data_IF_200416697719
#
_entry.id   IF_200416697719
#
_cell.length_a   1.000
_cell.length_b   1.000
_cell.length_c   1.000
_cell.angle_alpha   90.00
_cell.angle_beta   90.00
_cell.angle_gamma   90.00
#
_symmetry.space_group_name_H-M   'P 1'
#
loop_
_entity.id
_entity.type
_entity.pdbx_description
1 polymer ?
#
# COMPACT_ATOMS: atom_id res chain seq x y z
N UNK A 1 33.22 20.17 -2.21
CA UNK A 1 32.26 19.30 -2.48
C UNK A 1 32.54 18.61 -1.62
N UNK A 2 32.28 17.84 -0.73
CA UNK A 2 32.77 17.03 0.31
C UNK A 2 32.53 15.78 -0.26
N UNK A 3 33.34 14.55 -0.62
CA UNK A 3 33.01 13.35 -1.37
C UNK A 3 32.15 12.21 -0.56
N UNK A 4 31.71 13.02 0.57
CA UNK A 4 30.80 12.07 1.39
C UNK A 4 29.41 11.56 0.80
N UNK A 5 29.27 11.77 -0.51
CA UNK A 5 27.79 11.39 -1.45
C UNK A 5 27.57 10.83 -2.47
N UNK A 6 28.90 10.05 -2.96
CA UNK A 6 28.98 9.17 -3.98
C UNK A 6 28.30 7.86 -3.42
N UNK A 7 27.04 7.22 -4.03
CA UNK A 7 26.23 6.15 -4.19
C UNK A 7 26.61 5.49 -4.55
N UNK A 8 26.43 3.93 -4.00
CA UNK A 8 26.93 3.02 -4.75
C UNK A 8 25.81 1.95 -4.86
N UNK A 9 25.89 1.30 -6.18
CA UNK A 9 24.90 0.49 -6.71
C UNK A 9 25.29 -1.12 -6.84
N UNK A 10 23.92 -1.70 -6.07
CA UNK A 10 24.45 -3.30 -6.10
C UNK A 10 23.56 -3.92 -6.52
N UNK A 11 23.39 -5.03 -7.78
CA UNK A 11 22.68 -5.98 -7.57
C UNK A 11 22.21 -6.78 -6.49
N UNK A 12 20.62 -7.39 -6.18
CA UNK A 12 20.27 -7.83 -4.90
C UNK A 12 21.10 -8.85 -4.48
N UNK A 13 21.29 -10.06 -6.30
CA UNK A 13 22.04 -11.40 -5.97
C UNK A 13 23.49 -11.11 -5.61
N UNK A 14 23.87 -10.06 -5.99
CA UNK A 14 25.45 -9.57 -5.63
C UNK A 14 25.81 -8.43 -4.64
N UNK A 15 24.44 -8.19 -3.84
CA UNK A 15 24.36 -6.65 -2.69
C UNK A 15 24.89 -7.47 -1.76
N UNK A 16 25.91 -7.17 -0.55
CA UNK A 16 25.99 -7.17 1.01
C UNK A 16 24.72 -7.06 2.01
N UNK A 17 23.64 -6.39 0.96
CA UNK A 17 22.35 -6.17 1.63
C UNK A 17 21.45 -7.25 2.16
N UNK A 18 21.06 -7.29 3.44
CA UNK A 18 20.88 -8.29 3.96
C UNK A 18 19.35 -7.46 4.08
N UNK A 19 18.45 -9.02 4.54
CA UNK A 19 17.05 -9.14 4.35
C UNK A 19 16.62 -8.04 5.54
N UNK A 20 17.54 -8.27 6.67
CA UNK A 20 17.77 -7.55 7.81
C UNK A 20 17.51 -5.51 7.84
N UNK A 21 18.51 -5.58 6.93
CA UNK A 21 19.15 -4.14 6.16
C UNK A 21 17.69 -3.18 5.41
N UNK A 22 17.05 -4.31 4.99
CA UNK A 22 15.84 -3.64 4.13
C UNK A 22 14.83 -3.51 5.31
N UNK A 23 14.41 -4.29 6.33
CA UNK A 23 13.62 -4.67 7.07
C UNK A 23 13.82 -3.35 7.98
N UNK A 24 15.01 -3.30 8.45
CA UNK A 24 15.01 -1.62 9.17
C UNK A 24 14.66 -0.46 8.38
N UNK A 25 15.38 -0.29 7.13
CA UNK A 25 14.68 0.24 6.36
C UNK A 25 13.36 0.76 6.29
N UNK A 26 12.29 -0.56 5.67
CA UNK A 26 11.28 -0.51 5.80
C UNK A 26 10.36 0.08 6.90
N UNK A 27 11.25 -0.14 8.27
CA UNK A 27 10.75 0.40 9.06
C UNK A 27 10.74 1.87 9.04
N UNK A 28 11.83 2.71 8.85
CA UNK A 28 11.82 4.03 8.99
C UNK A 28 11.00 4.34 8.01
N UNK A 29 10.96 4.01 6.64
CA UNK A 29 9.68 4.20 5.64
C UNK A 29 8.62 4.21 6.30
N UNK A 30 7.99 3.39 6.98
CA UNK A 30 6.91 2.99 7.60
C UNK A 30 5.66 2.39 6.85
N UNK A 31 5.88 1.76 5.41
CA UNK A 31 4.84 1.55 4.40
C UNK A 31 5.30 0.11 4.57
N UNK A 32 4.02 -0.35 4.96
CA UNK A 32 3.93 -2.20 4.83
C UNK A 32 4.48 -3.07 3.40
N UNK A 33 3.96 -2.22 2.39
CA UNK A 33 3.76 -2.65 1.05
C UNK A 33 5.49 -2.38 0.77
N UNK A 34 6.46 -1.82 1.10
CA UNK A 34 7.76 -1.67 1.20
C UNK A 34 8.68 -3.23 1.74
N UNK A 35 7.63 -3.56 2.86
CA UNK A 35 8.45 -4.80 3.70
C UNK A 35 8.90 -5.99 2.78
N UNK A 36 10.36 -6.08 3.28
CA UNK A 36 10.62 -7.56 2.87
C UNK A 36 9.55 -8.68 2.91
N UNK A 37 8.99 -8.83 4.13
CA UNK A 37 7.57 -9.70 3.93
C UNK A 37 6.45 -10.01 2.80
N UNK A 38 6.35 -8.57 2.22
CA UNK A 38 5.20 -8.12 1.54
C UNK A 38 6.07 -8.31 0.38
N UNK A 39 7.11 -7.77 -0.35
CA UNK A 39 7.73 -7.90 -1.40
C UNK A 39 8.37 -9.71 -2.09
N UNK A 40 8.74 -9.97 -0.98
CA UNK A 40 9.49 -11.69 -1.13
C UNK A 40 8.00 -12.54 -1.04
N UNK A 41 6.64 -12.53 -0.66
CA UNK A 41 5.88 -13.11 -0.53
C UNK A 41 4.83 -12.88 -1.74
N UNK A 42 4.95 -11.83 -2.12
CA UNK A 42 4.63 -10.92 -3.60
C UNK A 42 5.37 -12.19 -4.70
N UNK A 43 7.07 -12.15 -4.49
CA UNK A 43 7.10 -12.57 -5.78
C UNK A 43 7.74 -14.13 -5.61
N UNK A 44 6.77 -14.52 -4.34
CA UNK A 44 7.05 -16.23 -4.21
C UNK A 44 5.57 -16.65 -5.09
N UNK A 45 4.45 -15.67 -4.56
CA UNK A 45 3.02 -16.01 -5.46
C UNK A 45 3.16 -15.80 -6.79
N UNK A 46 3.70 -14.39 -7.84
CA UNK A 46 3.50 -13.96 -8.97
C UNK A 46 5.15 -14.31 -9.20
N UNK A 47 5.71 -13.95 -8.72
CA UNK A 47 7.39 -14.05 -10.04
C UNK A 47 7.42 -15.38 -10.97
N UNK A 48 6.62 -16.38 -11.22
CA UNK A 48 6.75 -17.39 -12.14
C UNK A 48 7.08 -16.67 -13.65
N UNK A 49 7.67 -17.41 -14.46
CA UNK A 49 7.81 -16.19 -15.98
C UNK A 49 8.35 -14.67 -15.86
N UNK A 50 9.16 -14.17 -14.92
CA UNK A 50 9.32 -13.08 -14.71
C UNK A 50 10.53 -12.95 -14.21
N UNK A 51 11.46 -11.68 -14.34
CA UNK A 51 13.04 -11.38 -14.13
C UNK A 51 12.86 -10.55 -12.54
N UNK A 52 13.49 -11.13 -11.48
CA UNK A 52 13.70 -10.07 -10.63
C UNK A 52 14.60 -9.11 -10.72
N UNK A 53 13.92 -8.11 -10.44
CA UNK A 53 15.76 -7.12 -10.81
C UNK A 53 15.29 -5.75 -9.55
N UNK A 54 16.19 -6.44 -8.63
CA UNK A 54 16.09 -5.64 -7.12
C UNK A 54 17.88 -5.28 -7.23
N UNK A 55 17.67 -3.70 -6.50
CA UNK A 55 18.86 -3.17 -6.54
C UNK A 55 18.89 -2.47 -5.43
N UNK A 56 19.99 -2.64 -4.36
CA UNK A 56 20.08 -1.73 -3.11
C UNK A 56 21.21 -0.22 -3.26
N UNK A 57 20.82 0.48 -3.10
CA UNK A 57 21.78 2.08 -2.86
C UNK A 57 22.19 2.38 -1.63
N UNK A 58 23.69 2.41 -1.45
CA UNK A 58 24.57 2.50 -0.80
C UNK A 58 25.53 3.77 -0.31
N UNK A 59 25.38 4.95 0.64
CA UNK A 59 26.37 5.75 0.52
C UNK A 59 27.99 4.57 0.64
N UNK A 60 28.86 5.44 -0.58
CA UNK A 60 30.05 4.71 -0.59
C UNK A 60 30.76 4.42 0.65
N UNK A 61 31.12 6.01 1.26
CA UNK A 61 32.33 5.87 2.49
C UNK A 61 31.50 5.38 3.85
N UNK A 62 30.37 5.22 4.23
CA UNK A 62 29.67 4.87 5.39
C UNK A 62 29.31 3.74 5.03
N UNK A 63 28.78 3.00 4.03
CA UNK A 63 28.43 1.52 4.00
C UNK A 63 26.76 1.85 3.91
N UNK A 64 26.23 2.29 4.26
CA UNK A 64 24.76 2.77 5.02
C UNK A 64 23.48 2.41 4.17
N UNK A 65 22.88 1.80 3.83
CA UNK A 65 21.51 1.38 2.91
C UNK A 65 21.01 2.28 2.66
N UNK A 66 20.87 3.24 1.75
CA UNK A 66 20.03 4.37 1.40
C UNK A 66 18.79 3.59 1.19
N UNK A 67 18.79 3.10 0.36
CA UNK A 67 17.65 2.82 -0.95
C UNK A 67 17.76 1.22 -1.44
N UNK A 68 16.38 0.61 -1.34
CA UNK A 68 15.99 -0.77 -1.95
C UNK A 68 14.82 -0.27 -3.03
N UNK A 69 15.58 -0.86 -4.30
CA UNK A 69 14.20 -0.49 -5.92
C UNK A 69 14.24 -1.49 -5.92
N UNK A 70 12.52 -2.36 -5.61
CA UNK A 70 12.13 -3.76 -5.35
C UNK A 70 11.63 -3.57 -6.53
N UNK A 71 12.56 -4.16 -7.94
CA UNK A 71 11.82 -4.33 -8.92
C UNK A 71 11.22 -5.60 -9.71
N UNK A 72 10.54 -5.83 -10.61
CA UNK A 72 10.80 -7.47 -11.40
C UNK A 72 10.47 -6.82 -12.82
N UNK A 73 10.66 -7.47 -13.75
CA UNK A 73 10.35 -7.28 -15.33
C UNK A 73 9.33 -8.27 -15.87
N UNK A 74 8.62 -8.10 -16.80
CA UNK A 74 7.58 -8.96 -17.11
C UNK A 74 7.74 -8.36 -18.46
N UNK A 75 7.85 -9.64 -19.06
CA UNK A 75 7.50 -9.37 -20.64
C UNK A 75 6.49 -9.54 -21.07
N UNK A 76 6.11 -8.49 -21.64
CA UNK A 76 4.62 -8.45 -22.59
C UNK A 76 4.96 -7.87 -23.77
N UNK A 77 5.48 -8.66 -25.28
CA UNK A 77 5.80 -8.69 -26.16
C UNK A 77 4.57 -7.03 -26.76
N UNK A 78 4.77 -6.59 -27.77
CA UNK A 78 6.64 -6.38 -27.99
C UNK A 78 7.68 -5.29 -26.78
N UNK A 79 6.66 -5.33 -25.63
CA UNK A 79 7.45 -4.46 -24.53
C UNK A 79 8.15 -5.45 -23.57
N UNK A 80 9.02 -5.15 -22.77
CA UNK A 80 9.91 -5.16 -21.49
C UNK A 80 9.59 -4.22 -20.09
N UNK A 81 8.67 -4.65 -19.51
CA UNK A 81 8.22 -3.88 -18.84
C UNK A 81 8.79 -4.07 -17.54
N UNK A 82 9.59 -3.03 -16.60
CA UNK A 82 9.78 -2.83 -15.04
C UNK A 82 8.71 -2.71 -14.29
N UNK A 83 8.27 -2.67 -13.27
CA UNK A 83 7.73 -2.67 -11.90
C UNK A 83 7.64 -2.84 -10.89
N UNK A 84 6.87 -1.96 -9.91
CA UNK A 84 7.49 -2.68 -8.41
C UNK A 84 6.86 -3.67 -8.10
N UNK A 85 7.80 -4.83 -7.48
CA UNK A 85 7.14 -6.06 -6.62
C UNK A 85 5.72 -5.17 -5.78
N UNK A 86 4.99 -5.97 -5.56
CA UNK A 86 3.51 -6.33 -4.76
C UNK A 86 2.64 -5.52 -5.42
N UNK A 87 2.89 -5.28 -6.78
CA UNK A 87 1.80 -4.65 -8.01
C UNK A 87 0.80 -5.78 -7.96
N UNK A 88 -0.39 -5.10 -7.90
CA UNK A 88 -1.88 -5.29 -8.15
C UNK A 88 -2.42 -5.72 -6.71
N UNK A 89 -1.96 -6.30 -5.80
CA UNK A 89 -2.46 -5.85 -4.13
C UNK A 89 -1.59 -4.81 -3.51
N UNK A 90 -0.61 -4.66 -3.56
CA UNK A 90 -0.39 -3.20 -2.99
C UNK A 90 -0.97 -2.40 -3.43
N UNK A 91 -0.85 -1.32 -2.23
CA UNK A 91 -1.35 0.30 -2.49
C UNK A 91 -0.71 1.40 -1.94
N UNK A 92 0.64 1.40 -1.66
CA UNK A 92 1.87 2.31 -1.64
C UNK A 92 3.28 1.29 -2.34
N UNK A 93 3.32 1.50 -3.66
CA UNK A 93 4.70 0.92 -4.53
C UNK A 93 5.56 1.98 -4.53
N UNK A 94 7.15 2.07 -4.56
CA UNK A 94 8.26 2.24 -4.83
C UNK A 94 9.09 2.23 -4.10
N UNK A 95 10.74 2.94 -4.59
CA UNK A 95 11.78 2.99 -3.27
C UNK A 95 11.32 2.73 -2.25
N UNK A 96 11.86 1.98 -1.25
CA UNK A 96 11.91 1.93 -0.09
C UNK A 96 12.90 2.57 0.62
N UNK A 97 12.76 3.81 0.86
CA UNK A 97 13.78 4.68 2.00
C UNK A 97 13.61 5.76 3.23
N UNK A 98 14.50 5.87 3.78
CA UNK A 98 13.97 6.91 5.08
C UNK A 98 13.28 8.01 4.51
N UNK A 99 12.64 9.04 4.80
CA UNK A 99 11.85 10.54 4.26
C UNK A 99 12.92 11.29 3.95
N UNK A 100 13.99 11.39 4.98
CA UNK A 100 15.50 12.03 5.06
C UNK A 100 16.24 11.78 3.60
N UNK A 101 15.91 10.51 3.35
CA UNK A 101 16.50 9.86 2.02
C UNK A 101 16.53 10.13 -0.03
N UNK A 102 15.13 10.68 0.34
CA UNK A 102 14.36 10.57 -0.97
C UNK A 102 15.28 11.39 -2.08
N UNK A 103 15.76 12.12 -1.67
CA UNK A 103 15.90 12.67 -2.43
C UNK A 103 17.92 12.15 -3.60
N UNK A 104 18.45 11.34 -2.26
CA UNK A 104 19.36 10.30 -2.53
C UNK A 104 18.71 9.30 -3.22
N UNK A 105 17.82 8.54 -2.33
CA UNK A 105 17.11 7.64 -3.43
C UNK A 105 16.37 7.65 -4.80
N UNK A 106 16.24 9.07 -4.99
CA UNK A 106 15.65 9.58 -6.49
C UNK A 106 16.74 9.54 -7.82
N UNK A 107 17.75 9.80 -7.39
CA UNK A 107 19.38 9.68 -7.89
C UNK A 107 20.26 8.63 -8.15
N UNK A 108 19.66 7.40 -6.75
CA UNK A 108 20.08 6.45 -7.37
C UNK A 108 19.19 5.70 -8.26
N UNK A 109 18.12 5.76 -7.91
CA UNK A 109 17.11 5.20 -8.84
C UNK A 109 17.32 5.82 -10.29
N UNK A 110 17.69 6.73 -10.42
CA UNK A 110 18.17 7.24 -11.97
C UNK A 110 19.53 6.18 -12.52
N UNK A 111 20.31 5.99 -11.30
CA UNK A 111 21.70 5.18 -11.92
C UNK A 111 21.15 3.90 -11.97
N UNK A 112 20.01 3.12 -10.98
CA UNK A 112 19.98 1.79 -11.26
C UNK A 112 19.02 1.31 -12.40
N UNK A 113 18.49 2.54 -13.15
CA UNK A 113 17.74 2.14 -14.43
C UNK A 113 18.83 2.25 -15.62
N UNK A 114 19.92 3.65 -15.88
CA UNK A 114 20.93 3.41 -16.22
C UNK A 114 21.67 2.05 -16.41
N UNK A 115 21.99 1.98 -15.12
CA UNK A 115 22.85 0.44 -15.36
C UNK A 115 21.88 -1.06 -15.81
N UNK A 116 20.77 -0.78 -15.81
CA UNK A 116 20.09 -1.86 -16.37
C UNK A 116 19.76 -1.76 -17.96
N UNK A 117 20.53 -0.53 -18.54
CA UNK A 117 20.88 -0.54 -19.90
C UNK A 117 19.65 -0.36 -20.89
N UNK A 118 19.70 -1.66 -22.23
CA UNK A 118 18.72 -1.50 -22.76
C UNK A 118 17.70 -2.56 -22.35
N UNK A 119 17.66 -3.48 -21.37
CA UNK A 119 17.22 -4.41 -20.86
C UNK A 119 15.40 -4.34 -20.23
N UNK A 120 15.24 -3.00 -20.70
CA UNK A 120 13.58 -3.22 -20.40
C UNK A 120 13.62 -2.14 -21.37
N UNK A 121 12.15 -1.43 -21.94
CA UNK A 121 11.38 -0.78 -22.74
C UNK A 121 10.49 0.38 -22.04
N UNK A 122 9.64 -0.29 -20.87
CA UNK A 122 9.14 0.69 -20.11
C UNK A 122 8.82 1.12 -18.47
N UNK A 123 9.50 1.89 -17.85
CA UNK A 123 9.15 1.59 -16.36
C UNK A 123 8.24 2.29 -16.24
N UNK A 124 6.74 1.28 -15.42
CA UNK A 124 5.32 1.91 -14.75
C UNK A 124 5.13 1.65 -13.89
N UNK A 125 4.71 2.74 -12.78
CA UNK A 125 5.51 2.95 -11.63
C UNK A 125 3.61 3.51 -11.03
N UNK A 126 3.29 2.51 -9.83
CA UNK A 126 1.66 2.20 -10.04
C UNK A 126 1.61 2.80 -8.63
N UNK A 127 0.48 3.56 -8.01
CA UNK A 127 0.61 4.19 -6.65
C UNK A 127 1.62 4.27 -5.67
N UNK A 128 2.52 4.86 -6.24
CA UNK A 128 3.68 5.57 -5.60
C UNK A 128 3.19 6.81 -4.94
N UNK A 129 3.49 7.11 -3.50
CA UNK A 129 3.53 7.80 -3.07
C UNK A 129 3.78 9.62 -3.63
N UNK A 130 3.25 10.42 -4.15
CA UNK A 130 3.66 11.83 -4.70
C UNK A 130 4.95 12.34 -4.36
N UNK A 131 4.66 12.39 -2.66
CA UNK A 131 5.62 12.99 -1.96
C UNK A 131 6.58 12.28 -1.60
N UNK A 132 7.05 11.15 -2.45
CA UNK A 132 8.43 10.65 -2.59
C UNK A 132 9.02 11.50 -3.49
N UNK A 133 8.35 12.01 -4.11
CA UNK A 133 9.03 12.77 -5.51
C UNK A 133 9.59 11.87 -6.98
N UNK A 134 9.16 10.51 -7.07
CA UNK A 134 10.02 9.74 -8.02
C UNK A 134 9.86 9.81 -9.22
N UNK A 135 8.49 10.21 -9.46
CA UNK A 135 8.30 10.31 -11.20
C UNK A 135 8.60 12.06 -11.28
N UNK A 136 9.26 13.61 -10.64
CA UNK A 136 10.13 14.14 -10.57
C UNK A 136 11.70 13.96 -10.56
N UNK A 137 11.95 13.14 -9.80
CA UNK A 137 13.68 12.40 -10.00
C UNK A 137 13.94 11.87 -11.44
N UNK A 138 13.07 11.18 -11.80
CA UNK A 138 12.73 10.02 -12.87
C UNK A 138 12.98 11.18 -14.19
N UNK A 139 12.44 12.59 -14.34
CA UNK A 139 11.88 13.29 -15.64
C UNK A 139 10.64 12.02 -16.06
N UNK A 140 9.59 11.04 -14.93
CA UNK A 140 8.69 10.51 -15.52
C UNK A 140 7.44 11.33 -16.01
N UNK A 141 6.31 10.37 -16.93
CA UNK A 141 5.31 11.05 -17.01
C UNK A 141 4.13 10.63 -16.16
N UNK A 142 3.91 11.49 -15.02
CA UNK A 142 2.31 11.00 -14.60
C UNK A 142 0.98 11.09 -15.38
N UNK A 143 0.80 9.74 -15.27
CA UNK A 143 -0.83 9.51 -16.33
C UNK A 143 -1.36 9.35 -15.26
N UNK A 144 -1.34 9.61 -13.94
CA UNK A 144 -2.65 9.47 -13.03
C UNK A 144 -2.60 9.86 -11.90
N UNK A 145 -3.20 10.21 -11.11
CA UNK A 145 -2.95 10.96 -9.61
C UNK A 145 -4.17 10.16 -8.93
N UNK A 146 -4.03 9.83 -7.76
CA UNK A 146 -5.31 9.08 -6.85
C UNK A 146 -5.37 9.45 -5.44
N UNK A 147 -6.36 10.26 -5.06
CA UNK A 147 -6.49 10.40 -3.45
C UNK A 147 -5.81 8.88 -2.46
N UNK A 148 -5.18 9.57 -1.29
CA UNK A 148 -4.66 8.27 -0.32
C UNK A 148 -4.99 9.25 1.17
N UNK A 149 -5.58 9.20 1.76
CA UNK A 149 -6.14 10.34 3.36
C UNK A 149 -5.72 9.34 3.95
N UNK A 150 -5.28 10.75 4.72
CA UNK A 150 -3.95 9.93 5.74
C UNK A 150 -4.53 11.21 6.90
N UNK A 151 -4.29 10.69 8.58
CA UNK A 151 -4.97 11.28 9.58
C UNK A 151 -3.23 10.98 10.37
N UNK A 152 -2.29 12.19 10.48
CA UNK A 152 -1.74 12.94 11.37
C UNK A 152 -2.42 12.48 12.51
N UNK A 153 -1.42 12.33 13.64
CA UNK A 153 -1.76 12.06 14.87
C UNK A 153 -1.01 13.06 15.49
N UNK A 154 -1.77 14.36 15.84
CA UNK A 154 -0.87 15.46 16.44
C UNK A 154 -1.24 15.37 17.87
N UNK A 155 -2.74 15.08 18.31
CA UNK A 155 -3.94 15.50 19.48
C UNK A 155 -2.95 14.34 20.20
N UNK A 156 -3.16 14.43 21.39
CA UNK A 156 -2.57 13.79 22.81
C UNK A 156 -3.61 12.79 23.21
N UNK A 157 -4.72 12.74 22.86
CA UNK A 157 -5.76 11.78 22.68
C UNK A 157 -6.97 11.77 21.86
N UNK A 158 -7.56 10.59 21.58
CA UNK A 158 -8.85 10.24 21.13
C UNK A 158 -10.04 11.57 20.69
N UNK A 159 -10.25 11.61 22.59
CA UNK A 159 -11.17 12.28 22.66
C UNK A 159 -11.12 14.09 22.07
N UNK A 160 -9.66 14.20 22.03
CA UNK A 160 -9.45 15.65 22.12
C UNK A 160 -9.38 15.49 20.09
N UNK A 161 -8.68 14.98 19.73
CA UNK A 161 -8.65 14.49 18.20
C UNK A 161 -10.40 14.66 17.44
N UNK A 162 -11.47 13.84 18.29
CA UNK A 162 -12.89 13.83 18.18
C UNK A 162 -13.16 15.29 17.94
N UNK A 163 -13.06 16.12 19.12
CA UNK A 163 -13.67 17.45 19.39
C UNK A 163 -12.47 18.05 17.99
N UNK A 164 -12.24 18.05 17.79
CA UNK A 164 -11.72 18.86 15.99
C UNK A 164 -12.25 18.59 15.34
N UNK A 165 -13.42 17.75 15.02
CA UNK A 165 -13.88 17.25 13.84
C UNK A 165 -15.55 17.86 14.07
N UNK A 166 -15.79 17.81 13.44
CA UNK A 166 -18.21 18.62 12.78
C UNK A 166 -18.35 17.68 14.58
N UNK A 167 -19.34 18.68 14.31
CA UNK A 167 -20.16 18.22 16.08
C UNK A 167 -21.11 17.03 15.39
N UNK A 168 -21.79 17.44 14.23
CA UNK A 168 -22.52 15.84 13.60
C UNK A 168 -21.90 14.89 13.22
N UNK A 169 -20.84 15.05 12.85
CA UNK A 169 -20.00 13.38 12.85
C UNK A 169 -19.50 12.86 14.17
N UNK A 170 -19.25 13.78 15.21
CA UNK A 170 -19.22 13.22 16.62
C UNK A 170 -20.59 12.94 17.29
N UNK A 171 -21.50 13.60 16.73
CA UNK A 171 -23.06 13.47 17.39
C UNK A 171 -23.02 12.02 16.80
N UNK A 172 -23.11 11.89 15.69
CA UNK A 172 -23.44 10.48 14.82
C UNK A 172 -22.97 9.57 15.46
N UNK A 173 -21.56 9.40 15.06
CA UNK A 173 -20.32 8.24 15.65
C UNK A 173 -20.96 7.87 17.20
N UNK A 174 -20.91 8.85 18.02
CA UNK A 174 -21.72 8.41 19.53
C UNK A 174 -22.81 7.50 19.34
N UNK A 175 -23.69 8.26 19.11
CA UNK A 175 -25.17 7.85 18.49
C UNK A 175 -24.87 6.06 18.33
N UNK A 176 -24.27 5.75 17.56
CA UNK A 176 -24.11 4.75 16.90
C UNK A 176 -23.42 3.92 17.67
N UNK A 177 -22.44 4.17 18.38
CA UNK A 177 -21.27 3.28 19.49
C UNK A 177 -22.59 2.77 20.53
N UNK A 178 -23.84 3.93 20.89
CA UNK A 178 -24.31 3.97 22.31
C UNK A 178 -25.50 2.90 21.73
N UNK A 179 -26.04 3.36 20.66
CA UNK A 179 -27.33 2.41 19.98
C UNK A 179 -26.88 0.82 20.06
N UNK A 180 -25.51 0.86 19.63
CA UNK A 180 -25.08 -0.70 19.66
C UNK A 180 -24.83 -1.36 20.81
N UNK A 181 -23.92 -0.88 21.53
CA UNK A 181 -24.19 -1.26 22.70
C UNK A 181 -25.19 -1.61 24.04
N UNK A 182 -25.88 -0.60 24.15
CA UNK A 182 -27.16 -0.96 24.68
C UNK A 182 -28.39 -1.89 24.64
N UNK A 183 -28.19 -2.87 23.49
CA UNK A 183 -29.45 -3.24 23.02
C UNK A 183 -28.62 -5.03 23.02
N UNK A 184 -27.32 -5.01 23.15
CA UNK A 184 -26.66 -6.36 22.50
C UNK A 184 -25.27 -6.48 23.60
N UNK A 185 -24.47 -7.71 23.40
CA UNK A 185 -23.02 -7.66 23.73
C UNK A 185 -22.08 -7.96 22.47
N UNK A 186 -21.36 -6.92 22.58
CA UNK A 186 -20.32 -6.06 21.30
C UNK A 186 -19.00 -6.36 22.49
N UNK A 187 -18.23 -6.59 21.24
CA UNK A 187 -16.74 -7.06 21.36
C UNK A 187 -16.13 -6.61 20.41
N UNK A 188 -14.98 -6.37 20.76
CA UNK A 188 -13.79 -5.87 19.25
C UNK A 188 -12.41 -6.61 19.61
N UNK A 189 -12.31 -7.79 18.99
CA UNK A 189 -11.13 -8.63 19.12
C UNK A 189 -9.94 -8.12 18.31
N UNK A 190 -8.84 -8.14 18.52
CA UNK A 190 -7.93 -8.19 17.60
C UNK A 190 -6.91 -9.81 17.62
N UNK A 191 -6.85 -10.00 16.52
CA UNK A 191 -5.98 -11.18 16.29
C UNK A 191 -4.77 -11.27 16.77
N UNK A 192 -4.11 -11.69 17.75
CA UNK A 192 -2.89 -11.65 18.09
C UNK A 192 -2.20 -13.27 18.47
N UNK A 193 -2.83 -14.27 18.03
CA UNK A 193 -2.57 -15.66 17.91
C UNK A 193 -2.25 -16.18 16.52
N UNK A 194 -1.19 -17.17 16.16
CA UNK A 194 -1.63 -17.90 14.79
C UNK A 194 -2.41 -18.87 14.87
N UNK A 195 -3.66 -19.30 16.04
CA UNK A 195 -4.11 -20.40 15.82
C UNK A 195 -5.29 -19.88 15.67
N UNK A 196 -5.85 -18.44 16.07
CA UNK A 196 -6.92 -17.75 15.65
C UNK A 196 -6.63 -17.16 14.37
N UNK A 197 -5.61 -16.93 13.80
CA UNK A 197 -5.33 -16.35 12.25
C UNK A 197 -6.09 -16.81 10.77
N UNK A 198 -6.08 -18.14 11.24
CA UNK A 198 -6.88 -18.69 10.04
C UNK A 198 -8.44 -18.57 9.80
N UNK A 199 -8.76 -18.88 11.12
CA UNK A 199 -10.15 -18.56 11.55
C UNK A 199 -10.77 -16.54 10.87
N UNK A 200 -10.02 -16.03 11.71
CA UNK A 200 -10.20 -14.97 11.58
C UNK A 200 -9.86 -14.14 9.92
N UNK A 201 -9.19 -14.73 9.56
CA UNK A 201 -8.91 -14.25 7.53
C UNK A 201 -10.13 -14.97 7.07
N UNK A 202 -10.47 -16.24 7.57
CA UNK A 202 -11.49 -16.81 7.01
C UNK A 202 -13.32 -15.79 6.99
N UNK A 203 -13.50 -15.48 8.17
CA UNK A 203 -14.06 -14.60 8.33
C UNK A 203 -13.95 -13.05 7.47
N UNK A 204 -12.88 -12.26 7.81
CA UNK A 204 -12.18 -11.26 6.75
C UNK A 204 -13.06 -11.36 5.34
N UNK A 205 -12.31 -12.92 4.99
CA UNK A 205 -13.05 -12.84 3.25
C UNK A 205 -14.18 -13.05 2.78
N UNK A 206 -14.92 -13.96 4.09
CA UNK A 206 -16.39 -13.51 4.11
C UNK A 206 -17.50 -12.46 3.90
N UNK A 207 -16.87 -11.86 4.71
CA UNK A 207 -17.29 -10.62 5.15
C UNK A 207 -16.76 -9.60 4.03
N UNK A 208 -15.52 -9.36 3.69
CA UNK A 208 -15.25 -8.67 2.25
C UNK A 208 -16.02 -9.13 0.80
N UNK A 209 -16.53 -10.06 1.05
CA UNK A 209 -17.29 -10.91 -0.29
C UNK A 209 -18.86 -10.44 -0.39
N UNK A 210 -19.05 -10.69 0.92
CA UNK A 210 -20.38 -10.34 1.14
C UNK A 210 -20.97 -8.62 0.86
N UNK A 211 -20.17 -7.61 1.20
CA UNK A 211 -20.19 -6.40 0.97
C UNK A 211 -19.98 -6.05 -0.26
N UNK A 212 -18.83 -6.50 -1.40
CA UNK A 212 -18.31 -6.04 -2.68
C UNK A 212 -18.64 -7.07 -3.88
N UNK A 213 -18.86 -8.69 -3.22
CA UNK A 213 -19.00 -9.69 -4.42
C UNK A 213 -17.38 -10.34 -4.48
N UNK A 214 -17.85 -10.70 -5.45
CA UNK A 214 -16.25 -11.82 -5.85
C UNK A 214 -15.60 -10.95 -7.32
N UNK A 215 -15.53 -9.95 -7.33
CA UNK A 215 -14.81 -9.08 -8.01
C UNK A 215 -13.24 -9.44 -8.13
N UNK A 216 -12.80 -10.11 -9.89
CA UNK A 216 -11.40 -10.28 -9.91
C UNK A 216 -10.61 -9.52 -9.13
N UNK A 217 -10.87 -8.40 -9.31
CA UNK A 217 -10.11 -6.99 -9.20
C UNK A 217 -9.37 -6.57 -7.37
N UNK A 218 -10.60 -6.80 -7.23
CA UNK A 218 -10.56 -6.36 -5.42
C UNK A 218 -9.05 -7.52 -4.69
N UNK A 219 -8.65 -6.57 -3.93
CA UNK A 219 -7.17 -6.78 -3.47
C UNK A 219 -7.51 -8.17 -2.31
N UNK A 220 -8.52 -8.73 -1.91
CA UNK A 220 -9.01 -10.22 -1.38
C UNK A 220 -9.44 -11.00 -1.92
N UNK A 221 -9.17 -10.93 -3.64
CA UNK A 221 -9.86 -11.70 -4.57
C UNK A 221 -9.92 -13.23 -4.14
N UNK A 222 -10.34 -14.22 -4.37
CA UNK A 222 -10.04 -15.54 -4.10
C UNK A 222 -9.23 -15.90 -4.80
N UNK A 223 -8.78 -15.59 -5.81
CA UNK A 223 -6.97 -15.91 -6.11
C UNK A 223 -5.60 -15.17 -5.51
N UNK A 224 -6.29 -14.46 -4.58
CA UNK A 224 -5.36 -13.57 -3.78
C UNK A 224 -4.80 -13.97 -2.08
N UNK A 225 -6.31 -14.79 -1.66
CA UNK A 225 -6.26 -15.00 -0.39
C UNK A 225 -5.45 -16.33 -0.21
N UNK A 226 -4.74 -17.20 -0.79
CA UNK A 226 -3.64 -17.69 -0.49
C UNK A 226 -2.23 -16.87 -0.43
N UNK A 227 -1.86 -15.44 -0.94
CA UNK A 227 -0.63 -14.82 -0.87
C UNK A 227 -1.28 -14.21 0.57
N UNK A 228 -2.33 -13.48 0.95
CA UNK A 228 -3.02 -12.71 1.98
C UNK A 228 -2.97 -13.77 3.24
N UNK A 229 -3.24 -14.84 3.12
CA UNK A 229 -2.59 -15.72 4.49
C UNK A 229 -1.30 -16.25 4.44
N UNK A 230 -0.51 -16.24 3.95
CA UNK A 230 1.22 -16.25 4.12
C UNK A 230 1.47 -14.83 4.51
N UNK A 231 1.28 -13.83 3.72
CA UNK A 231 1.74 -12.37 4.46
C UNK A 231 1.06 -11.95 5.70
N UNK A 232 -0.29 -12.73 5.95
CA UNK A 232 -0.88 -12.06 7.56
C UNK A 232 -0.16 -13.05 8.32
N UNK A 233 0.65 -14.50 7.92
CA UNK A 233 1.17 -14.72 9.24
C UNK A 233 2.68 -14.19 9.46
N UNK A 234 3.22 -14.42 8.70
CA UNK A 234 4.93 -13.16 8.81
C UNK A 234 4.34 -11.73 9.00
N UNK A 235 3.53 -11.15 9.13
CA UNK A 235 3.47 -9.80 9.74
C UNK A 235 2.95 -9.78 11.12
N UNK A 236 2.10 -11.30 11.54
CA UNK A 236 1.65 -11.37 12.91
C UNK A 236 3.00 -11.45 13.71
N UNK A 237 3.64 -12.69 13.16
CA UNK A 237 5.08 -13.20 13.70
C UNK A 237 5.72 -12.28 14.08
N UNK A 238 5.91 -10.52 13.42
CA UNK A 238 6.73 -9.71 13.62
C UNK A 238 5.93 -8.29 14.62
N UNK A 239 4.52 -8.72 14.91
CA UNK A 239 3.81 -7.65 15.49
C UNK A 239 3.35 -6.92 14.75
N UNK A 240 3.36 -7.02 13.31
CA UNK A 240 2.66 -5.74 12.35
C UNK A 240 1.54 -5.72 11.92
N UNK A 241 0.69 -7.38 11.95
CA UNK A 241 -0.58 -7.47 11.50
C UNK A 241 -1.63 -6.78 12.78
N UNK A 242 -2.48 -6.35 12.23
CA UNK A 242 -3.70 -5.12 12.30
C UNK A 242 -4.96 -6.04 11.83
N UNK A 243 -5.39 -7.00 12.68
CA UNK A 243 -6.86 -7.59 12.25
C UNK A 243 -7.42 -8.00 13.54
N UNK A 244 -8.75 -6.85 12.94
CA UNK A 244 -9.92 -6.66 13.86
C UNK A 244 -11.03 -7.17 13.57
N UNK A 245 -11.75 -7.74 14.54
CA UNK A 245 -13.28 -8.54 14.64
C UNK A 245 -14.24 -7.59 15.31
N UNK A 246 -15.04 -7.57 14.83
CA UNK A 246 -16.03 -6.87 15.54
C UNK A 246 -17.37 -8.01 16.29
N UNK A 247 -17.42 -8.49 17.27
CA UNK A 247 -18.45 -9.44 17.38
C UNK A 247 -19.71 -8.82 18.10
N UNK A 248 -21.10 -9.66 17.66
CA UNK A 248 -21.89 -9.08 18.44
C UNK A 248 -22.88 -10.01 18.50
N UNK A 249 -23.27 -10.66 19.53
CA UNK A 249 -23.76 -11.61 20.15
C UNK A 249 -23.22 -13.10 20.25
N UNK A 250 -21.50 -12.70 19.99
CA UNK A 250 -20.71 -13.86 19.29
C UNK A 250 -20.34 -14.04 18.18
N UNK A 251 -21.69 -13.51 17.50
CA UNK A 251 -21.17 -13.29 15.71
C UNK A 251 -20.01 -12.14 15.34
N UNK A 252 -19.48 -12.77 14.11
CA UNK A 252 -18.45 -11.68 13.63
C UNK A 252 -19.23 -10.64 12.61
N UNK A 253 -19.40 -9.55 12.66
CA UNK A 253 -20.24 -9.15 12.06
C UNK A 253 -19.76 -7.74 11.39
N UNK A 254 -18.23 -7.27 11.50
CA UNK A 254 -17.30 -6.94 10.77
C UNK A 254 -15.96 -7.18 10.95
N UNK A 255 -14.95 -6.96 10.27
CA UNK A 255 -13.31 -7.17 10.15
C UNK A 255 -13.09 -6.19 9.48
N UNK A 256 -11.57 -5.89 9.91
CA UNK A 256 -11.02 -4.60 9.72
C UNK A 256 -9.84 -5.00 9.60
N UNK A 257 -8.85 -5.11 8.69
CA UNK A 257 -7.23 -5.67 8.15
C UNK A 257 -6.56 -4.49 7.92
N UNK A 258 -5.35 -4.57 8.24
CA UNK A 258 -4.28 -3.53 8.23
C UNK A 258 -3.29 -4.05 9.07
N UNK A 259 -2.49 -3.06 8.75
CA UNK A 259 -0.88 -2.81 8.86
C UNK A 259 -0.15 -2.23 10.29
N UNK A 260 0.49 -2.54 10.94
CA UNK A 260 1.55 -1.19 12.22
C UNK A 260 3.27 -0.99 11.15
N UNK A 261 3.31 -0.19 10.78
CA UNK A 261 4.94 -0.16 10.72
C UNK A 261 5.64 1.02 10.71
N UNK A 262 6.84 1.29 11.62
CA UNK A 262 6.78 2.60 12.31
C UNK A 262 6.56 3.58 12.49
N UNK A 263 5.44 3.03 13.63
CA UNK A 263 4.76 4.16 13.70
C UNK A 263 3.81 4.25 13.39
N UNK A 264 3.41 3.91 11.66
CA UNK A 264 2.15 4.14 11.21
C UNK A 264 1.20 3.00 10.76
N UNK A 265 -0.02 3.09 11.19
CA UNK A 265 -1.10 2.44 11.06
C UNK A 265 -1.61 2.57 9.50
N UNK A 266 -1.85 1.71 9.21
CA UNK A 266 -2.76 1.54 7.73
C UNK A 266 -3.73 0.37 7.70
N UNK A 267 -4.79 1.08 7.02
CA UNK A 267 -5.86 0.80 6.62
C UNK A 267 -5.72 0.04 5.52
N UNK A 268 -6.46 -1.23 5.27
CA UNK A 268 -5.47 -1.63 3.73
C UNK A 268 -7.04 -2.37 3.22
N UNK A 269 -7.99 -3.43 3.87
CA UNK A 269 -9.24 -3.47 3.87
C UNK A 269 -9.85 -3.73 4.93
N UNK A 270 -11.79 -4.07 4.61
CA UNK A 270 -12.85 -4.39 5.46
C UNK A 270 -13.83 -4.84 4.57
N UNK A 271 -14.37 -5.90 5.66
CA UNK A 271 -15.81 -6.22 5.28
C UNK A 271 -16.87 -6.07 6.42
N UNK A 272 -18.12 -6.31 5.67
CA UNK A 272 -19.04 -5.95 7.53
C UNK A 272 -20.46 -6.55 6.42
N UNK A 273 -21.17 -7.22 7.62
CA UNK A 273 -22.24 -8.24 7.48
C UNK A 273 -23.37 -7.27 6.60
N UNK A 274 -23.66 -7.29 5.21
CA UNK A 274 -24.63 -6.21 4.95
C UNK A 274 -26.00 -6.37 5.72
N UNK A 275 -26.57 -7.19 6.72
CA UNK A 275 -27.71 -6.78 7.50
C UNK A 275 -27.64 -6.15 8.63
N UNK A 276 -26.13 -5.84 9.02
CA UNK A 276 -25.79 -4.83 9.94
C UNK A 276 -25.63 -3.22 9.28
N UNK A 277 -25.86 -3.24 7.81
CA UNK A 277 -26.00 -1.96 7.10
C UNK A 277 -26.43 -0.68 8.10
N UNK A 278 -27.58 -0.96 8.73
CA UNK A 278 -28.04 0.45 9.61
C UNK A 278 -27.06 0.79 11.15
N UNK A 279 -26.57 -0.45 11.57
CA UNK A 279 -26.00 -0.39 12.62
C UNK A 279 -24.81 0.27 12.50
N UNK A 280 -24.12 0.59 10.55
CA UNK A 280 -23.10 1.00 10.57
C UNK A 280 -21.82 0.23 11.70
N UNK A 281 -21.77 -0.96 11.48
CA UNK A 281 -20.63 -1.98 11.91
C UNK A 281 -19.33 -1.08 11.41
N UNK A 282 -19.39 -1.32 10.18
CA UNK A 282 -18.03 -1.02 9.80
C UNK A 282 -17.37 0.02 10.08
N UNK A 283 -18.13 1.19 10.41
CA UNK A 283 -17.64 3.14 10.88
C UNK A 283 -17.29 2.85 12.21
N UNK A 284 -17.94 1.82 12.93
CA UNK A 284 -17.89 1.69 14.25
C UNK A 284 -16.47 0.76 15.13
N UNK A 285 -15.97 0.23 13.34
CA UNK A 285 -15.06 -0.56 13.85
C UNK A 285 -13.45 -0.19 13.31
N UNK A 286 -13.92 0.99 12.05
CA UNK A 286 -13.24 1.78 11.42
C UNK A 286 -12.24 2.54 12.73
N UNK A 287 -13.34 3.60 13.58
CA UNK A 287 -13.16 4.48 14.78
C UNK A 287 -12.38 4.29 15.33
N UNK A 288 -12.88 2.79 16.14
CA UNK A 288 -12.14 1.58 17.27
C UNK A 288 -10.81 1.68 16.85
N UNK A 289 -11.04 1.23 15.34
CA UNK A 289 -9.04 0.74 14.71
C UNK A 289 -8.39 2.13 15.03
N UNK A 290 -8.73 3.44 15.00
CA UNK A 290 -7.97 4.99 15.08
C UNK A 290 -8.03 4.87 16.38
N UNK A 291 -8.75 4.74 17.09
CA UNK A 291 -8.83 5.22 18.61
C UNK A 291 -7.85 4.18 18.97
N UNK A 292 -7.27 2.91 19.04
CA UNK A 292 -6.30 1.92 19.29
C UNK A 292 -5.32 2.76 18.81
N UNK A 293 -4.84 3.47 17.43
CA UNK A 293 -3.93 3.78 17.11
C UNK A 293 -3.19 5.03 17.91
N UNK A 294 -4.36 5.67 18.46
CA UNK A 294 -4.34 6.82 19.50
C UNK A 294 -3.25 6.28 20.65
N UNK A 295 -3.85 5.45 21.52
CA UNK A 295 -4.00 4.54 22.49
C UNK A 295 -2.56 4.23 22.66
N UNK A 296 -2.07 3.85 21.15
CA UNK A 296 -1.05 2.44 20.84
C UNK A 296 0.47 3.77 20.13
N UNK A 297 0.25 4.91 20.99
CA UNK A 297 0.99 6.31 20.09
C UNK A 297 1.68 6.57 19.08
N UNK A 298 0.52 5.91 17.85
CA UNK A 298 0.87 5.93 16.45
C UNK A 298 1.03 7.46 15.92
N UNK A 299 1.95 7.62 15.17
CA UNK A 299 1.87 8.93 14.35
C UNK A 299 1.05 9.46 13.55
N UNK A 300 0.55 8.23 12.48
CA UNK A 300 -0.14 8.71 11.82
C UNK A 300 -1.34 7.38 11.26
N UNK A 301 -2.11 7.85 10.64
CA UNK A 301 -3.22 6.70 10.51
C UNK A 301 -3.16 6.79 9.06
N UNK A 302 -2.90 5.65 8.08
CA UNK A 302 -3.17 5.78 6.27
C UNK A 302 -4.71 4.97 6.16
N UNK A 303 -5.15 5.88 6.00
CA UNK A 303 -6.59 5.32 4.97
C UNK A 303 -6.34 4.54 3.52
N UNK A 304 -4.88 4.43 2.64
CA UNK A 304 -4.45 4.13 1.66
C UNK A 304 -5.62 4.43 0.85
N UNK A 305 -5.31 3.95 -0.50
CA UNK A 305 -6.03 4.50 -1.80
C UNK A 305 -7.19 4.40 -1.85
N UNK A 306 -7.87 5.53 -2.31
CA UNK A 306 -9.21 5.90 -2.74
C UNK A 306 -9.97 7.06 -1.81
N UNK A 307 -10.67 7.70 -2.49
CA UNK A 307 -10.88 8.81 -1.98
C UNK A 307 -12.74 8.66 -1.03
N UNK A 308 -12.96 7.84 -0.93
CA UNK A 308 -14.39 7.45 -0.21
C UNK A 308 -14.79 8.10 0.40
N UNK A 309 -16.00 9.03 0.40
CA UNK A 309 -16.59 10.43 1.45
C UNK A 309 -16.23 9.61 2.82
N UNK A 310 -16.73 8.57 3.45
CA UNK A 310 -16.18 8.11 4.78
C UNK A 310 -15.02 8.49 5.07
N UNK A 311 -14.14 8.59 4.76
CA UNK A 311 -12.40 8.47 5.02
C UNK A 311 -12.26 10.26 4.81
N UNK A 312 -13.01 10.84 4.38
CA UNK A 312 -12.99 12.31 4.51
C UNK A 312 -13.80 12.90 5.66
N UNK A 313 -14.59 11.99 6.28
CA UNK A 313 -15.20 12.23 7.60
C UNK A 313 -14.07 12.43 8.93
N UNK A 314 -12.96 11.60 8.91
CA UNK A 314 -11.64 11.14 9.85
C UNK A 314 -10.89 12.18 9.54
N UNK A 315 -11.11 12.48 8.03
CA UNK A 315 -9.27 13.40 8.21
C UNK A 315 -9.61 13.99 6.77
N UNK A 316 -8.95 15.50 6.65
CA UNK A 316 -9.05 16.51 5.64
C UNK A 316 -7.98 16.24 4.82
N UNK A 317 -6.50 15.93 5.67
CA UNK A 317 -5.37 15.78 4.86
C UNK A 317 -5.29 14.72 3.37
N UNK A 318 -4.73 14.64 2.72
CA UNK A 318 -4.41 13.68 1.36
C UNK A 318 -2.79 13.42 1.26
N UNK A 319 -2.39 12.33 1.17
CA UNK A 319 -1.02 12.33 0.78
C UNK A 319 -0.62 11.73 -0.76
N UNK A 320 -1.84 11.78 -1.79
CA UNK A 320 -2.07 11.26 -3.02
C UNK A 320 -1.33 10.73 -3.73
N UNK A 321 -1.41 9.50 -4.37
CA UNK A 321 -0.53 8.57 -5.15
C UNK A 321 -0.75 8.97 -6.66
N UNK A 322 0.54 8.29 -7.36
CA UNK A 322 0.77 8.50 -8.34
C UNK A 322 0.79 7.51 -9.31
N UNK A 323 0.43 7.37 -10.41
CA UNK A 323 0.82 6.41 -11.80
C UNK A 323 1.27 7.11 -12.71
N UNK A 324 3.10 6.45 -12.67
CA UNK A 324 3.69 7.44 -14.52
C UNK A 324 4.65 6.29 -14.71
N UNK A 325 5.05 6.82 -16.11
CA UNK A 325 5.60 6.28 -16.63
C UNK A 325 6.45 6.62 -17.57
N UNK A 326 8.06 6.16 -16.90
CA UNK A 326 9.28 6.34 -18.39
C UNK A 326 9.45 5.26 -19.53
N UNK A 327 10.06 5.99 -20.66
CA UNK A 327 10.24 4.96 -21.60
C UNK A 327 11.05 5.41 -21.75
N UNK A 328 12.09 3.88 -22.23
CA UNK A 328 13.63 3.79 -22.33
C UNK A 328 13.37 3.19 -24.17
N UNK A 329 14.32 4.17 -24.91
CA UNK A 329 14.66 3.73 -26.58
C UNK A 329 13.40 4.17 -27.05
N UNK A 330 13.16 3.71 -28.46
CA UNK A 330 12.20 4.23 -29.17
C UNK A 330 10.86 3.27 -28.83
N UNK A 331 10.94 2.66 -29.10
CA UNK A 331 9.60 1.69 -28.58
C UNK A 331 8.66 1.82 -27.17
N UNK A 332 9.79 1.71 -26.24
CA UNK A 332 9.49 2.65 -24.79
C UNK A 332 8.49 3.81 -24.54
N UNK A 333 9.31 4.93 -25.19
CA UNK A 333 8.75 6.17 -25.67
C UNK A 333 7.67 6.17 -26.80
N UNK A 334 7.28 5.61 -27.15
CA UNK A 334 6.08 5.51 -28.55
C UNK A 334 4.91 5.03 -27.65
N UNK A 335 5.19 4.15 -26.38
CA UNK A 335 4.14 3.23 -25.78
C UNK A 335 3.77 4.34 -24.26
N UNK A 336 4.77 5.11 -23.94
CA UNK A 336 4.30 6.87 -23.19
C UNK A 336 3.63 7.52 -23.64
N UNK A 337 4.14 8.05 -24.86
CA UNK A 337 3.18 8.63 -25.93
C UNK A 337 1.31 8.05 -25.87
N UNK A 338 1.32 6.85 -26.23
CA UNK A 338 -0.08 6.48 -26.35
C UNK A 338 -0.44 6.01 -24.91
N UNK A 339 0.52 5.34 -23.72
CA UNK A 339 -0.50 5.93 -22.24
C UNK A 339 -1.11 7.16 -22.11
N UNK A 340 -0.26 8.15 -22.70
CA UNK A 340 -0.88 9.51 -21.86
C UNK A 340 -1.78 10.24 -22.75
N UNK A 341 -2.04 9.74 -24.31
CA UNK A 341 -3.33 9.80 -24.84
C UNK A 341 -4.32 9.43 -24.30
N UNK A 342 -4.59 8.23 -24.13
CA UNK A 342 -5.54 7.07 -23.39
C UNK A 342 -5.90 8.10 -22.35
N UNK A 343 -5.18 7.98 -21.03
CA UNK A 343 -5.54 9.43 -19.58
C UNK A 343 -5.69 10.39 -20.14
N UNK A 344 -5.54 11.06 -21.03
CA UNK A 344 -6.49 12.41 -21.73
C UNK A 344 -7.72 12.42 -22.15
N UNK A 345 -8.46 11.31 -22.53
CA UNK A 345 -9.48 10.45 -23.15
C UNK A 345 -10.63 10.07 -22.81
N UNK A 346 -10.25 10.31 -21.08
CA UNK A 346 -11.03 9.62 -20.38
C UNK A 346 -11.13 8.11 -20.64
N UNK A 347 -11.12 7.55 -19.24
CA UNK A 347 -11.00 6.05 -19.18
C UNK A 347 -11.72 5.66 -19.98
N UNK A 348 -13.10 5.56 -20.78
CA UNK A 348 -13.81 4.59 -21.51
C UNK A 348 -13.59 3.84 -22.63
N UNK A 349 -14.24 3.00 -22.60
CA UNK A 349 -14.06 1.70 -23.88
C UNK A 349 -13.93 2.17 -24.91
N UNK A 350 -13.11 2.23 -25.39
CA UNK A 350 -12.45 2.32 -26.88
C UNK A 350 -11.04 1.96 -27.68
N UNK A 351 -10.74 1.66 -28.87
CA UNK A 351 -9.55 0.93 -29.66
C UNK A 351 -8.57 0.84 -28.69
N UNK A 352 -8.15 1.78 -27.99
CA UNK A 352 -7.04 1.92 -26.72
C UNK A 352 -6.73 0.89 -26.00
N UNK A 353 -8.18 0.41 -25.25
CA UNK A 353 -8.27 -0.99 -24.42
C UNK A 353 -7.12 -2.17 -24.76
N UNK A 354 -6.34 -2.47 -26.13
CA UNK A 354 -5.05 -3.04 -26.21
C UNK A 354 -4.14 -2.68 -25.44
N UNK A 355 -3.82 -1.08 -25.75
CA UNK A 355 -2.85 -0.67 -24.86
C UNK A 355 -2.65 -0.28 -23.45
N UNK A 356 -4.45 -0.87 -23.01
CA UNK A 356 -4.25 -0.72 -21.41
C UNK A 356 -3.65 -2.42 -21.09
N UNK A 357 -4.30 -3.37 -21.78
CA UNK A 357 -4.12 -4.33 -21.43
C UNK A 357 -2.32 -4.82 -21.78
N UNK A 358 -1.79 -3.99 -22.96
CA UNK A 358 -0.02 -4.47 -22.90
C UNK A 358 0.17 -3.69 -22.28
N UNK A 359 0.03 -2.36 -21.20
CA UNK A 359 0.80 -2.17 -20.50
C UNK A 359 0.23 -2.56 -18.80
N UNK A 360 -1.00 -3.03 -18.97
CA UNK A 360 -1.91 -3.89 -17.91
C UNK A 360 -1.80 -2.77 -16.69
N UNK A 361 -2.39 -1.65 -17.25
CA UNK A 361 -3.55 -1.04 -16.66
C UNK A 361 -5.00 -1.16 -16.48
N UNK A 362 -5.00 -2.12 -15.49
CA UNK A 362 -6.56 -2.72 -14.98
C UNK A 362 -7.48 -1.34 -13.82
N UNK A 363 -8.34 -0.96 -14.58
CA UNK A 363 -8.97 -0.17 -13.77
C UNK A 363 -9.67 -0.75 -12.48
#
# INVERSE_FOLDING_TARGET
MVDGDRLLLETWRKSSATVGEWDALAERNGNPFGSPEWNLTWWKHWGAGRALRISACRRAQAGTLVAIYPLYLATRRPLRVLRFLGHGPGDMLGPVCAPADRAAAGEGFRRALTELGGDWDLLLGQQVPAADGVAVALGAHVLRRERSPVLPIVWAAWDDYLASRSANFRQQLRRRERRLARSRAVRFRLTVDQTELHRDLTTLFSLHTARWGTRASSALAPSRQPFHREFAARALARGRLRLWILEVEGDPVAAWYGFRLGGIESYYQAGWDPRWADASVGTILLAHSIRSAFEDGMREYRFLRGGEEYKGRFTDSDAELETFALGNGLLGNAAVVLARRSATRGWSRGPLGSVRRLIGLRG
#
